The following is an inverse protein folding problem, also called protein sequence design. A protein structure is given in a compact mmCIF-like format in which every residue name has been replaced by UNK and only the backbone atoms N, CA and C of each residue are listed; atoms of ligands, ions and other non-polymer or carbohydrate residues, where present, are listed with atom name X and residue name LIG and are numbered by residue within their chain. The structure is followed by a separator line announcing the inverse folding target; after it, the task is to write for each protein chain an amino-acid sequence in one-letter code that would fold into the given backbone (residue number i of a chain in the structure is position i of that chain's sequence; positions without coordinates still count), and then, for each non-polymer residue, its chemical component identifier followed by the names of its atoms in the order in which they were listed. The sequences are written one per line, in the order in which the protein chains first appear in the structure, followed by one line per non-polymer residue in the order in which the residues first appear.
data_IF_925690095585
#
_entry.id   IF_925690095585
#
_cell.length_a   1.000
_cell.length_b   1.000
_cell.length_c   1.000
_cell.angle_alpha   90.00
_cell.angle_beta   90.00
_cell.angle_gamma   90.00
#
_symmetry.space_group_name_H-M   'P 1'
#
loop_
_entity.id
_entity.type
_entity.pdbx_description
1 polymer ?
#
# COMPACT_ATOMS: atom_id res chain seq x y z
N UNK A 1 14.67 -14.24 -8.56
CA UNK A 1 13.32 -13.74 -8.30
C UNK A 1 12.58 -12.86 -8.78
N UNK A 2 11.38 -12.97 -8.80
CA UNK A 2 10.63 -11.90 -10.05
C UNK A 2 10.07 -10.97 -8.55
N UNK A 3 10.44 -9.60 -8.81
CA UNK A 3 10.01 -8.69 -8.53
C UNK A 3 9.33 -7.79 -9.09
N UNK A 4 7.83 -7.13 -8.57
CA UNK A 4 6.74 -6.80 -9.19
C UNK A 4 6.96 -5.60 -8.05
N UNK A 5 6.43 -4.11 -8.87
CA UNK A 5 5.84 -3.05 -8.47
C UNK A 5 4.61 -2.87 -8.00
N UNK A 6 3.48 -2.50 -6.92
CA UNK A 6 2.12 -2.08 -7.36
C UNK A 6 2.29 -1.13 -6.63
N UNK A 7 1.28 -0.21 -7.24
CA UNK A 7 1.56 1.22 -6.81
C UNK A 7 -0.42 1.95 -6.95
N UNK A 8 -0.52 2.86 -6.38
CA UNK A 8 -1.67 3.40 -6.69
C UNK A 8 -2.41 4.90 -6.04
N UNK A 9 -3.27 5.36 -6.24
CA UNK A 9 -4.07 6.66 -5.49
C UNK A 9 -5.16 6.27 -4.73
N UNK A 10 -5.77 7.03 -3.22
CA UNK A 10 -6.25 6.17 -2.70
C UNK A 10 -7.80 7.36 -3.57
N UNK A 11 -8.74 7.06 -2.59
CA UNK A 11 -10.00 8.29 -3.37
C UNK A 11 -9.72 9.06 -2.13
N UNK A 12 -10.41 9.83 -2.39
CA UNK A 12 -10.99 11.18 -1.50
C UNK A 12 -10.88 10.61 0.05
N UNK A 13 -12.11 9.89 0.29
CA UNK A 13 -12.50 9.13 1.26
C UNK A 13 -10.99 8.25 1.73
N UNK A 14 -10.60 7.51 1.27
CA UNK A 14 -9.64 6.73 1.67
C UNK A 14 -8.31 7.12 1.72
N UNK A 15 -8.08 8.68 1.57
CA UNK A 15 -6.89 9.72 1.84
C UNK A 15 -7.46 10.35 3.07
N UNK A 16 -8.83 10.33 3.47
CA UNK A 16 -8.72 11.11 4.58
C UNK A 16 -9.04 10.10 5.98
N UNK A 17 -9.61 8.93 5.14
CA UNK A 17 -8.86 7.53 6.58
C UNK A 17 -7.70 7.06 6.48
N UNK A 18 -6.83 7.49 5.91
CA UNK A 18 -5.08 7.07 5.87
C UNK A 18 -4.78 8.44 6.84
N UNK A 19 -4.65 9.52 6.90
CA UNK A 19 -4.40 11.04 7.55
C UNK A 19 -4.96 10.63 9.47
N UNK A 20 -6.80 9.90 9.27
CA UNK A 20 -7.17 9.91 10.62
C UNK A 20 -6.38 8.60 11.20
N UNK A 21 -6.13 7.33 10.62
CA UNK A 21 -5.85 6.10 11.28
C UNK A 21 -4.74 5.61 11.43
N UNK A 22 -3.72 6.37 10.35
CA UNK A 22 -2.35 6.73 9.96
C UNK A 22 -1.92 5.48 9.00
N UNK A 23 -0.58 4.96 8.54
CA UNK A 23 -0.52 4.46 7.08
C UNK A 23 0.00 2.58 7.68
N UNK A 24 -0.12 2.21 8.73
CA UNK A 24 0.76 0.94 8.79
C UNK A 24 -1.07 0.07 8.83
N UNK A 25 -2.47 0.07 9.17
CA UNK A 25 -3.23 -0.90 8.56
C UNK A 25 -3.11 -0.62 6.77
N UNK A 26 -2.54 0.27 5.96
CA UNK A 26 -2.37 -0.14 4.77
C UNK A 26 -1.45 -1.03 4.24
N UNK A 27 0.01 -0.72 4.74
CA UNK A 27 1.19 -1.82 4.52
C UNK A 27 0.61 -3.38 5.37
N UNK A 28 0.02 -3.44 6.22
CA UNK A 28 -0.76 -4.93 6.64
C UNK A 28 -2.09 -5.05 5.91
N UNK A 29 -2.50 -4.23 4.85
CA UNK A 29 -3.65 -5.01 3.70
C UNK A 29 -3.13 -5.30 2.77
N UNK A 30 -2.18 -4.32 2.60
CA UNK A 30 -1.28 -5.10 1.24
C UNK A 30 -0.62 -6.48 1.17
N UNK A 31 0.07 -6.52 2.63
CA UNK A 31 0.97 -8.24 3.05
C UNK A 31 0.15 -8.93 3.26
N UNK A 32 -1.22 -8.91 3.60
CA UNK A 32 -2.38 -9.89 3.49
C UNK A 32 -2.25 -10.35 2.14
N UNK A 33 -2.88 -9.16 1.55
CA UNK A 33 -3.52 -9.45 0.37
C UNK A 33 -2.21 -9.95 -0.38
N UNK A 34 -1.14 -9.63 -0.88
CA UNK A 34 0.15 -10.19 -1.86
C UNK A 34 0.13 -11.87 -1.01
N UNK A 35 -0.03 -12.40 0.64
CA UNK A 35 0.10 -13.19 1.06
C UNK A 35 -0.57 -14.47 0.37
N UNK A 36 -1.97 -13.99 0.62
CA UNK A 36 -3.16 -14.47 0.16
C UNK A 36 -3.09 -15.46 -1.62
N UNK A 37 -2.23 -14.38 -2.60
CA UNK A 37 -1.72 -14.80 -3.51
C UNK A 37 -0.59 -15.49 -3.87
N UNK A 38 0.02 -15.85 -2.19
CA UNK A 38 1.38 -16.48 -2.56
C UNK A 38 2.40 -15.65 -3.01
N UNK A 39 2.08 -14.71 -2.13
CA UNK A 39 3.75 -13.92 -2.56
C UNK A 39 3.89 -12.82 -0.94
N UNK A 40 4.78 -12.39 -1.00
CA UNK A 40 5.38 -11.80 -0.21
C UNK A 40 5.66 -10.11 -0.28
N UNK A 41 5.35 -9.10 0.75
CA UNK A 41 5.74 -7.72 0.42
C UNK A 41 7.28 -7.36 0.69
N UNK A 42 7.87 -6.78 0.32
CA UNK A 42 9.76 -6.97 0.37
C UNK A 42 9.66 -5.28 1.29
N UNK A 43 9.27 -4.51 0.61
CA UNK A 43 8.71 -3.28 1.20
C UNK A 43 7.38 -1.83 0.75
N UNK A 44 7.48 -1.30 1.41
CA UNK A 44 6.10 -0.31 1.20
C UNK A 44 6.42 0.71 1.78
N UNK A 45 6.40 1.62 0.38
CA UNK A 45 6.67 3.21 0.68
C UNK A 45 5.25 3.81 0.47
N UNK A 46 5.06 4.89 1.24
CA UNK A 46 4.24 6.03 1.10
C UNK A 46 4.79 7.07 0.20
N UNK A 47 4.03 7.95 -0.47
CA UNK A 47 5.14 8.68 -1.14
C UNK A 47 3.74 9.93 -1.58
N UNK A 48 4.26 11.35 -1.84
CA UNK A 48 3.49 12.61 -1.72
C UNK A 48 3.89 13.42 -3.47
N UNK A 49 3.66 12.51 -4.55
CA UNK A 49 3.98 12.12 -5.76
C UNK A 49 2.54 12.07 -6.43
N UNK A 50 2.77 11.68 -7.47
CA UNK A 50 1.84 11.44 -8.65
C UNK A 50 1.09 10.16 -8.09
N UNK A 51 1.60 9.54 -7.26
CA UNK A 51 0.94 8.10 -6.84
C UNK A 51 1.12 8.51 -5.31
N UNK A 52 0.05 8.07 -4.03
CA UNK A 52 0.04 7.77 -3.10
C UNK A 52 1.13 6.71 -2.52
N UNK A 53 1.09 5.25 -2.81
CA UNK A 53 2.30 4.75 -2.48
C UNK A 53 2.99 3.32 -3.74
N UNK A 54 3.95 3.41 -3.58
CA UNK A 54 4.81 2.51 -4.09
C UNK A 54 5.02 0.72 -3.38
#
# INVERSE_FOLDING_TARGET
MQKYLFHGCYTPEGFRGLLAEGGSKRSDAAKQALSSAGGSLEAFYFSCGGEDFY
#
